data_IF_845027525330
#
_entry.id   IF_845027525330
#
_cell.length_a   1.000
_cell.length_b   1.000
_cell.length_c   1.000
_cell.angle_alpha   90.00
_cell.angle_beta   90.00
_cell.angle_gamma   90.00
#
_symmetry.space_group_name_H-M   'P 1'
#
loop_
_entity.id
_entity.type
_entity.pdbx_description
1 polymer ?
#
# COMPACT_ATOMS: atom_id res chain seq x y z
N UNK A 1 3.46 5.25 38.88
CA UNK A 1 4.79 4.05 38.71
C UNK A 1 5.57 4.82 38.08
N UNK A 2 7.11 4.71 38.28
CA UNK A 2 8.21 4.75 37.04
C UNK A 2 7.84 4.05 36.08
N UNK A 3 8.01 5.28 34.51
CA UNK A 3 7.73 4.78 33.42
C UNK A 3 8.47 3.93 33.21
N UNK A 4 9.49 3.18 33.60
CA UNK A 4 10.21 1.52 33.19
C UNK A 4 9.50 0.29 33.60
N UNK A 5 8.81 0.63 35.03
CA UNK A 5 8.34 -0.23 35.66
C UNK A 5 6.59 -0.35 35.06
N UNK A 6 6.07 0.56 34.51
CA UNK A 6 4.93 -0.15 33.73
C UNK A 6 5.16 -0.64 32.33
N UNK A 7 6.34 0.25 31.35
CA UNK A 7 6.68 -0.72 30.32
C UNK A 7 6.74 -2.34 30.57
N UNK A 8 7.83 -2.32 31.68
CA UNK A 8 8.54 -4.15 31.69
C UNK A 8 6.54 -4.91 32.28
N UNK A 9 6.04 -4.16 32.91
CA UNK A 9 4.56 -4.91 33.28
C UNK A 9 4.10 -5.31 31.79
N UNK A 10 3.70 -3.97 31.39
CA UNK A 10 2.84 -3.98 29.89
C UNK A 10 3.41 -5.14 28.91
N UNK A 11 4.70 -5.09 28.77
CA UNK A 11 5.93 -6.07 28.02
C UNK A 11 5.87 -7.55 28.47
N UNK A 12 5.61 -7.89 29.37
CA UNK A 12 5.96 -9.00 30.06
C UNK A 12 4.53 -9.80 29.98
N UNK A 13 3.22 -8.80 30.04
CA UNK A 13 2.15 -9.18 29.89
C UNK A 13 1.68 -9.78 28.52
N UNK A 14 2.37 -8.95 27.34
CA UNK A 14 2.28 -9.32 26.17
C UNK A 14 2.71 -10.46 25.76
N UNK A 15 4.07 -10.67 26.68
CA UNK A 15 4.45 -11.77 26.42
C UNK A 15 3.97 -13.24 26.83
N UNK A 16 3.69 -12.87 27.81
CA UNK A 16 2.93 -14.26 28.89
C UNK A 16 1.57 -14.70 28.80
N UNK A 17 0.29 -13.45 28.18
CA UNK A 17 -0.92 -13.63 27.99
C UNK A 17 -0.96 -14.76 26.57
N UNK A 18 -2.15 -15.75 26.48
CA UNK A 18 -1.93 -16.70 25.39
C UNK A 18 -3.03 -15.50 23.71
N UNK A 19 -2.86 -15.94 23.51
CA UNK A 19 -3.61 -15.13 22.01
C UNK A 19 -4.63 -16.42 21.10
N UNK A 20 -5.66 -15.28 21.78
CA UNK A 20 -6.63 -15.87 20.68
C UNK A 20 -6.60 -15.14 19.49
N UNK A 21 -7.56 -16.25 18.58
CA UNK A 21 -7.53 -15.90 17.16
C UNK A 21 -8.73 -16.51 16.48
N UNK A 22 -8.55 -15.65 14.90
CA UNK A 22 -10.08 -15.99 14.99
C UNK A 22 -9.74 -15.19 13.42
N UNK A 23 -10.67 -16.45 12.32
CA UNK A 23 -10.53 -16.20 10.94
C UNK A 23 -11.81 -14.81 10.32
N UNK A 24 -11.08 -13.94 9.77
CA UNK A 24 -12.14 -12.93 9.62
C UNK A 24 -12.04 -13.25 7.99
N UNK A 25 -13.27 -12.52 7.18
CA UNK A 25 -14.16 -12.75 5.93
C UNK A 25 -14.19 -11.14 5.84
N UNK A 26 -14.15 -10.17 6.60
CA UNK A 26 -13.78 -8.71 6.45
C UNK A 26 -12.54 -8.06 6.97
N UNK A 27 -12.13 -6.55 6.43
CA UNK A 27 -11.00 -5.97 7.02
C UNK A 27 -11.70 -5.81 8.42
N UNK A 28 -11.04 -6.01 9.60
CA UNK A 28 -11.40 -5.69 10.90
C UNK A 28 -11.35 -3.75 10.97
N UNK A 29 -12.20 -3.72 11.64
CA UNK A 29 -12.10 -2.24 12.35
C UNK A 29 -11.19 -2.16 13.67
N UNK A 30 -10.83 -0.98 14.33
CA UNK A 30 -9.90 -1.06 15.33
C UNK A 30 -10.54 -1.70 16.60
N UNK A 31 -11.96 -1.44 16.33
CA UNK A 31 -12.77 -1.09 17.43
C UNK A 31 -13.15 -3.08 17.67
N UNK A 32 -13.05 -3.63 16.62
CA UNK A 32 -13.61 -4.60 15.88
C UNK A 32 -12.23 -6.04 16.96
N UNK A 33 -11.26 -5.53 17.31
CA UNK A 33 -10.49 -6.16 17.21
C UNK A 33 -9.53 -5.76 19.34
N UNK A 34 -9.91 -6.80 19.91
CA UNK A 34 -9.49 -6.19 21.19
C UNK A 34 -7.94 -5.72 21.63
N UNK A 35 -7.53 -4.96 22.97
CA UNK A 35 -6.55 -4.48 23.19
C UNK A 35 -5.41 -5.25 23.98
N UNK A 36 -5.82 -6.64 24.36
CA UNK A 36 -5.44 -8.00 24.39
C UNK A 36 -4.10 -8.65 23.32
N UNK A 37 -4.08 -9.41 23.79
CA UNK A 37 -3.71 -10.71 22.61
C UNK A 37 -4.31 -11.24 21.51
N UNK A 38 -5.58 -10.85 21.08
CA UNK A 38 -6.55 -10.72 20.29
C UNK A 38 -6.20 -10.28 18.33
N UNK A 39 -6.61 -11.37 17.80
CA UNK A 39 -6.23 -10.76 16.52
C UNK A 39 -7.12 -11.86 15.71
N UNK A 40 -7.27 -10.86 14.26
CA UNK A 40 -7.55 -11.77 13.28
C UNK A 40 -6.86 -12.05 12.06
N UNK A 41 -7.06 -13.33 11.89
CA UNK A 41 -6.23 -13.87 10.73
C UNK A 41 -7.53 -13.86 9.25
N UNK A 42 -6.15 -13.20 8.37
CA UNK A 42 -7.04 -12.81 6.96
C UNK A 42 -5.75 -13.66 5.44
N UNK A 43 -6.77 -13.94 4.74
CA UNK A 43 -6.32 -14.01 3.48
C UNK A 43 -6.02 -12.96 2.49
N UNK A 44 -5.34 -12.16 2.30
CA UNK A 44 -5.73 -11.01 1.89
C UNK A 44 -4.44 -10.19 1.21
N UNK A 45 -4.58 -9.33 0.28
CA UNK A 45 -4.14 -8.73 -1.07
C UNK A 45 -3.64 -7.37 -0.35
N UNK A 46 -2.38 -6.80 -0.05
CA UNK A 46 -2.10 -5.44 0.22
C UNK A 46 -1.51 -5.02 -0.71
N UNK A 47 -1.47 -3.69 -0.85
CA UNK A 47 -1.47 -2.54 -1.36
C UNK A 47 -0.87 -1.62 -1.12
N UNK A 48 0.44 -0.75 -1.29
CA UNK A 48 1.05 0.09 -0.65
C UNK A 48 1.26 1.29 -2.15
N UNK A 49 0.62 2.37 -2.44
CA UNK A 49 1.13 3.54 -2.74
C UNK A 49 1.92 4.38 -2.44
N UNK A 50 2.94 4.77 -3.14
CA UNK A 50 4.00 5.73 -2.54
C UNK A 50 4.31 6.76 -3.63
N UNK A 51 4.76 8.13 -3.01
CA UNK A 51 5.27 9.59 -3.67
C UNK A 51 6.69 8.87 -4.23
N UNK A 52 7.24 8.97 -5.09
CA UNK A 52 8.53 9.24 -5.55
C UNK A 52 9.49 10.18 -4.72
N UNK A 53 10.34 10.29 -3.93
CA UNK A 53 11.62 11.07 -3.87
C UNK A 53 10.85 12.35 -2.98
N UNK A 54 9.72 11.91 -1.97
CA UNK A 54 9.32 13.20 -1.76
C UNK A 54 9.85 13.70 -0.22
N UNK A 55 10.52 13.13 0.04
CA UNK A 55 12.10 13.68 0.57
C UNK A 55 12.17 15.34 -0.29
N UNK A 56 12.82 14.89 -1.16
CA UNK A 56 13.36 15.72 -2.13
C UNK A 56 12.41 16.98 -2.58
N UNK A 57 11.33 16.63 -3.06
CA UNK A 57 10.28 17.48 -2.71
C UNK A 57 10.25 18.21 -1.99
N UNK A 58 9.94 18.02 -0.37
CA UNK A 58 10.40 18.81 0.44
C UNK A 58 11.66 20.31 1.16
N UNK A 59 12.38 19.25 0.53
CA UNK A 59 13.74 19.97 0.89
C UNK A 59 14.09 21.09 -0.44
N UNK A 60 13.55 21.15 -1.40
CA UNK A 60 13.56 21.56 -2.93
C UNK A 60 12.42 22.65 -2.93
N UNK A 61 11.39 22.23 -2.76
CA UNK A 61 10.18 23.01 -3.07
C UNK A 61 9.57 23.57 -1.64
N UNK A 62 8.39 24.59 -2.22
CA UNK A 62 7.80 25.45 -0.58
C UNK A 62 6.99 24.74 -0.33
N UNK A 63 7.09 24.66 1.20
CA UNK A 63 5.42 23.61 1.81
C UNK A 63 3.99 23.58 1.17
N UNK A 64 3.76 25.02 0.84
CA UNK A 64 2.33 24.82 0.01
C UNK A 64 2.48 24.09 -1.19
N UNK A 65 3.37 23.66 -1.96
CA UNK A 65 3.43 23.05 -3.32
C UNK A 65 3.70 21.39 -2.87
N UNK A 66 4.54 21.36 -2.02
CA UNK A 66 4.56 20.18 -1.91
C UNK A 66 3.22 19.16 -0.86
N UNK A 67 2.87 19.91 -0.29
CA UNK A 67 1.06 19.72 0.25
C UNK A 67 0.15 19.57 -0.79
N UNK A 68 0.60 20.51 -1.86
CA UNK A 68 -0.17 20.39 -3.44
C UNK A 68 -0.24 18.49 -3.60
N UNK A 69 1.30 18.75 -3.56
CA UNK A 69 1.41 17.18 -4.31
C UNK A 69 1.01 15.82 -3.41
N UNK A 70 0.86 16.48 -2.23
CA UNK A 70 0.80 14.75 -1.12
C UNK A 70 -1.03 14.46 -1.24
N UNK A 71 -1.69 16.30 -1.19
CA UNK A 71 -2.93 15.82 -0.95
C UNK A 71 -3.74 15.28 -2.68
N UNK A 72 -3.03 15.92 -3.43
CA UNK A 72 -3.31 15.32 -4.90
C UNK A 72 -3.28 14.14 -5.09
N UNK A 73 -2.00 13.31 -4.87
CA UNK A 73 -1.58 12.24 -4.95
C UNK A 73 -2.53 11.23 -4.01
N UNK A 74 -2.71 11.27 -2.52
CA UNK A 74 -3.30 10.85 -1.80
C UNK A 74 -4.94 10.90 -1.61
N UNK A 75 -5.55 11.57 -2.46
CA UNK A 75 -6.85 11.79 -2.69
C UNK A 75 -7.10 10.44 -4.12
N UNK A 76 -6.44 10.79 -4.92
CA UNK A 76 -6.45 10.27 -6.58
C UNK A 76 -6.19 8.30 -5.83
N UNK A 77 -5.05 8.10 -5.03
CA UNK A 77 -4.87 6.84 -4.67
C UNK A 77 -5.83 6.47 -3.60
N UNK A 78 -6.29 6.67 -2.68
CA UNK A 78 -7.65 6.30 -1.99
C UNK A 78 -8.83 6.45 -2.58
N UNK A 79 -9.26 6.99 -3.62
CA UNK A 79 -10.70 6.93 -4.15
C UNK A 79 -10.01 5.50 -5.40
N UNK A 80 -8.92 5.32 -5.99
CA UNK A 80 -8.85 4.41 -6.70
C UNK A 80 -8.95 3.05 -5.83
N UNK A 81 -8.45 2.91 -4.85
CA UNK A 81 -8.25 1.73 -3.83
C UNK A 81 -9.47 1.22 -3.90
N UNK A 82 -10.19 2.50 -3.37
CA UNK A 82 -12.17 2.01 -2.86
C UNK A 82 -13.03 1.63 -3.91
N UNK A 83 -12.58 2.20 -5.12
CA UNK A 83 -13.70 2.16 -6.44
C UNK A 83 -13.16 0.84 -6.93
N UNK A 84 -11.97 0.08 -6.48
CA UNK A 84 -11.85 -1.04 -6.79
C UNK A 84 -11.94 -2.11 -5.65
N UNK A 85 -12.75 -1.74 -4.64
CA UNK A 85 -13.32 -2.30 -3.63
C UNK A 85 -12.00 -2.82 -2.05
N UNK A 86 -10.94 -2.11 -2.70
CA UNK A 86 -10.00 -2.29 -1.26
C UNK A 86 -10.55 -0.94 -0.04
N UNK A 87 -10.18 -1.67 1.06
CA UNK A 87 -10.35 -0.51 2.40
C UNK A 87 -8.94 -0.31 2.48
N UNK A 88 -8.62 1.24 2.75
CA UNK A 88 -7.75 2.05 3.05
C UNK A 88 -7.42 2.24 4.79
N UNK A 89 -6.54 1.36 5.08
CA UNK A 89 -5.96 1.00 6.22
C UNK A 89 -5.11 1.74 7.39
N UNK A 90 -4.22 2.57 6.18
CA UNK A 90 -3.29 3.47 7.27
C UNK A 90 -2.75 4.44 5.91
N UNK A 91 -2.56 5.63 7.00
CA UNK A 91 -1.90 6.65 6.32
C UNK A 91 -0.43 6.87 6.52
N UNK A 92 0.57 6.87 6.21
CA UNK A 92 1.85 7.04 6.20
C UNK A 92 2.93 8.08 5.68
N UNK A 93 2.29 9.25 6.18
CA UNK A 93 3.45 10.28 5.24
C UNK A 93 2.75 10.77 3.98
N UNK A 94 3.16 10.55 3.09
CA UNK A 94 2.94 10.22 1.52
C UNK A 94 2.58 9.29 1.13
N UNK A 95 2.41 8.06 1.87
CA UNK A 95 1.78 6.69 1.28
C UNK A 95 0.27 6.77 1.83
N UNK A 96 -0.16 5.60 0.88
CA UNK A 96 -1.47 5.17 1.68
C UNK A 96 -1.40 3.43 1.85
N UNK A 97 -1.64 2.67 2.19
CA UNK A 97 -2.13 1.26 2.63
C UNK A 97 -3.60 1.15 2.02
N UNK A 98 -4.02 0.35 1.29
CA UNK A 98 -5.27 -0.79 1.03
C UNK A 98 -5.31 -1.96 0.99
N UNK A 99 -5.94 -2.65 1.38
CA UNK A 99 -6.31 -4.23 1.85
C UNK A 99 -7.40 -4.37 1.14
N UNK A 100 -7.28 -5.75 0.32
CA UNK A 100 -8.09 -6.70 -0.42
C UNK A 100 -8.06 -7.62 0.08
N UNK A 101 -9.78 -8.36 -0.02
CA UNK A 101 -9.86 -9.32 0.61
C UNK A 101 -10.79 -10.37 -0.72
N UNK A 102 -11.56 -11.64 -0.77
CA UNK A 102 -12.36 -12.15 -1.49
C UNK A 102 -11.60 -12.79 -2.37
N UNK A 103 -12.63 -12.85 -3.47
CA UNK A 103 -11.62 -14.03 -4.73
C UNK A 103 -11.13 -13.19 -5.70
N UNK A 104 -11.57 -11.33 -5.86
CA UNK A 104 -10.84 -10.91 -6.37
C UNK A 104 -9.71 -10.30 -5.98
N UNK A 105 -9.61 -10.17 -5.04
CA UNK A 105 -8.76 -9.31 -4.01
C UNK A 105 -7.04 -8.98 -5.05
N UNK A 106 -6.34 -9.98 -6.04
CA UNK A 106 -5.40 -9.65 -6.48
C UNK A 106 -5.44 -9.15 -7.94
N UNK A 107 -6.60 -9.29 -8.60
CA UNK A 107 -7.18 -8.76 -10.03
C UNK A 107 -7.67 -7.26 -9.49
N UNK A 108 -8.16 -6.83 -8.54
CA UNK A 108 -8.61 -5.75 -7.56
C UNK A 108 -7.65 -4.49 -7.56
N UNK A 109 -6.40 -5.41 -6.66
CA UNK A 109 -5.22 -4.98 -6.07
C UNK A 109 -4.45 -4.11 -6.63
N UNK A 110 -4.07 -5.36 -8.55
CA UNK A 110 -3.58 -4.94 -9.41
C UNK A 110 -3.94 -3.91 -10.38
N UNK A 111 -5.22 -4.12 -10.77
CA UNK A 111 -5.50 -3.20 -11.08
C UNK A 111 -5.66 -1.50 -10.44
N UNK A 112 -6.03 -1.51 -9.37
CA UNK A 112 -5.58 -0.50 -8.69
C UNK A 112 -4.61 0.49 -8.86
N UNK A 113 -3.33 -0.60 -8.93
CA UNK A 113 -1.92 -0.03 -9.13
C UNK A 113 -1.87 1.02 -10.19
N UNK A 114 -2.62 0.47 -11.82
CA UNK A 114 -2.48 0.58 -12.63
C UNK A 114 -3.21 1.83 -13.23
N UNK A 115 -4.65 2.34 -12.37
CA UNK A 115 -5.33 3.22 -12.26
C UNK A 115 -4.46 4.00 -11.33
N UNK A 116 -4.00 4.34 -10.72
CA UNK A 116 -3.17 4.93 -9.79
C UNK A 116 -2.27 5.54 -10.92
N UNK A 117 -1.42 4.97 -11.48
CA UNK A 117 -0.44 5.51 -12.56
C UNK A 117 -1.15 6.32 -13.65
N UNK A 118 -2.46 5.79 -14.08
CA UNK A 118 -3.00 6.80 -15.02
C UNK A 118 -3.43 7.85 -13.99
N UNK A 119 -3.82 8.28 -12.84
CA UNK A 119 -4.22 9.44 -12.49
C UNK A 119 -2.77 10.13 -12.07
N UNK A 120 -1.69 9.83 -12.00
CA UNK A 120 -0.55 9.89 -11.80
C UNK A 120 -0.35 11.06 -13.29
N UNK A 121 -0.19 10.23 -14.20
CA UNK A 121 -0.07 10.57 -15.09
C UNK A 121 -0.36 11.72 -16.19
N UNK A 122 -1.74 11.13 -16.22
CA UNK A 122 -3.07 11.46 -16.96
C UNK A 122 -3.77 12.71 -15.99
N UNK A 123 -4.01 12.58 -15.03
CA UNK A 123 -4.55 13.95 -14.10
C UNK A 123 -3.55 14.81 -13.34
N UNK A 124 -2.93 14.44 -12.43
CA UNK A 124 -2.26 15.08 -12.03
C UNK A 124 -1.04 15.69 -12.30
N UNK A 125 -0.25 15.25 -12.95
CA UNK A 125 0.78 16.21 -13.81
C UNK A 125 0.41 17.02 -14.68
N UNK A 126 -0.53 17.01 -16.05
CA UNK A 126 -1.36 17.81 -16.60
C UNK A 126 -1.91 19.20 -15.78
N UNK A 127 -2.56 18.55 -14.46
CA UNK A 127 -2.93 19.59 -13.58
C UNK A 127 -1.69 20.80 -13.03
N UNK A 128 -0.79 20.07 -12.35
CA UNK A 128 0.12 20.40 -12.40
C UNK A 128 1.09 21.69 -13.14
N UNK A 129 0.81 21.07 -14.50
CA UNK A 129 1.92 21.61 -15.24
C UNK A 129 1.07 22.95 -15.28
N UNK A 130 -0.34 22.74 -15.45
CA UNK A 130 -1.41 23.91 -15.71
C UNK A 130 -0.91 25.30 -14.82
N UNK A 131 -0.88 24.62 -13.57
CA UNK A 131 -0.75 25.66 -12.71
C UNK A 131 0.70 26.29 -12.64
N UNK A 132 2.20 25.09 -12.96
CA UNK A 132 2.99 26.04 -12.77
C UNK A 132 4.04 25.07 -13.72
N UNK A 133 3.24 26.45 -14.84
CA UNK A 133 4.28 26.15 -16.00
C UNK A 133 5.57 26.34 -16.51
N UNK A 134 6.43 27.46 -15.56
CA UNK A 134 7.56 27.45 -15.12
C UNK A 134 8.24 26.39 -14.49
N UNK A 135 7.53 25.53 -13.91
CA UNK A 135 8.12 24.25 -12.87
C UNK A 135 8.65 23.27 -13.71
N UNK A 136 9.69 22.54 -13.54
CA UNK A 136 9.94 21.15 -14.25
C UNK A 136 9.91 20.15 -13.24
N UNK A 137 9.00 20.06 -12.38
CA UNK A 137 8.78 18.66 -11.54
C UNK A 137 7.69 17.76 -11.62
N UNK A 138 7.76 17.32 -11.95
CA UNK A 138 7.31 15.78 -12.38
C UNK A 138 6.48 14.70 -11.13
N UNK A 139 5.49 14.82 -10.87
CA UNK A 139 5.07 13.67 -9.88
C UNK A 139 5.47 12.23 -10.47
N UNK A 140 6.10 11.58 -9.17
CA UNK A 140 6.44 9.94 -9.67
C UNK A 140 5.98 9.41 -8.20
N UNK A 141 5.81 8.31 -8.55
CA UNK A 141 5.09 7.18 -7.22
C UNK A 141 5.71 5.86 -7.83
N UNK A 142 5.79 5.09 -6.79
CA UNK A 142 5.46 3.41 -6.96
C UNK A 142 3.98 3.15 -6.20
N UNK A 143 3.82 1.53 -6.63
CA UNK A 143 2.78 0.82 -5.61
C UNK A 143 3.25 -0.52 -5.85
N UNK A 144 2.77 -1.31 -5.00
CA UNK A 144 3.64 -2.45 -4.14
C UNK A 144 2.69 -3.35 -3.62
N UNK A 145 2.40 -4.32 -4.60
CA UNK A 145 1.21 -5.16 -4.05
C UNK A 145 1.65 -6.32 -3.87
N UNK A 146 1.27 -7.63 -2.81
CA UNK A 146 1.20 -8.93 -2.48
C UNK A 146 0.28 -9.26 -1.69
N UNK A 147 0.15 -10.61 -1.80
CA UNK A 147 -0.72 -11.97 -1.30
C UNK A 147 -0.46 -12.30 -0.16
N UNK A 148 -0.79 -12.63 1.24
CA UNK A 148 -0.28 -13.53 1.83
C UNK A 148 -1.55 -13.26 2.96
N UNK A 149 -1.53 -15.22 3.93
CA UNK A 149 -2.25 -14.71 5.03
C UNK A 149 -1.75 -13.34 5.83
N UNK A 150 -2.62 -12.96 6.73
CA UNK A 150 -1.78 -11.79 7.69
C UNK A 150 -2.91 -12.12 8.94
N UNK A 151 -2.06 -11.83 10.04
CA UNK A 151 -2.19 -11.92 11.25
C UNK A 151 -2.59 -10.33 11.74
N UNK A 152 -3.89 -9.95 12.14
CA UNK A 152 -4.00 -8.52 12.39
C UNK A 152 -4.54 -8.36 13.71
N UNK A 153 -3.67 -7.29 14.55
CA UNK A 153 -3.88 -7.10 15.86
C UNK A 153 -3.95 -5.57 16.65
N UNK A 154 -4.17 -5.15 17.51
CA UNK A 154 -4.52 -3.85 17.85
C UNK A 154 -3.15 -3.64 19.04
N UNK A 155 -2.79 -2.56 18.56
CA UNK A 155 -1.53 -2.31 19.15
C UNK A 155 -1.77 -0.74 20.38
N UNK A 156 -3.01 -0.39 20.30
CA UNK A 156 -3.48 -0.27 22.08
C UNK A 156 -2.95 0.83 22.60
N UNK A 157 -2.38 1.79 21.84
CA UNK A 157 -1.78 2.92 22.50
C UNK A 157 -2.72 4.23 22.99
N UNK A 158 -2.81 4.51 24.12
CA UNK A 158 -3.75 5.48 24.92
C UNK A 158 -3.88 6.34 23.79
N UNK A 159 -5.17 6.67 22.85
CA UNK A 159 -5.19 7.37 22.30
C UNK A 159 -4.92 7.30 20.93
N UNK A 160 -3.97 6.10 20.15
CA UNK A 160 -3.86 5.90 18.85
C UNK A 160 -4.60 4.31 18.87
N UNK A 161 -5.80 3.86 18.09
CA UNK A 161 -6.47 3.08 17.97
C UNK A 161 -5.80 2.09 16.67
N UNK A 162 -5.02 1.86 16.01
CA UNK A 162 -4.44 1.59 14.82
C UNK A 162 -3.95 -0.08 15.22
N UNK A 163 -4.63 -0.22 14.07
CA UNK A 163 -3.89 -2.31 13.67
C UNK A 163 -2.87 -2.50 13.17
N UNK A 164 -1.97 -3.02 13.56
CA UNK A 164 -1.05 -3.92 12.93
C UNK A 164 -1.25 -4.95 11.80
N UNK A 165 -0.71 -5.19 10.96
CA UNK A 165 -0.70 -6.38 9.64
C UNK A 165 0.46 -6.82 10.20
N UNK A 166 0.27 -8.02 10.26
CA UNK A 166 1.63 -8.97 10.67
C UNK A 166 1.59 -9.98 9.51
N UNK A 167 2.38 -9.88 8.63
CA UNK A 167 2.69 -11.02 7.33
C UNK A 167 3.27 -10.26 6.08
N UNK A 168 3.78 -11.34 5.51
CA UNK A 168 4.18 -10.73 4.20
C UNK A 168 4.00 -9.94 3.49
N UNK A 169 3.13 -10.00 2.78
CA UNK A 169 2.30 -9.18 2.22
C UNK A 169 1.95 -7.90 2.44
N UNK A 170 1.89 -7.14 3.97
CA UNK A 170 1.91 -6.00 4.58
C UNK A 170 3.67 -5.50 3.88
N UNK A 171 4.85 -6.20 4.92
CA UNK A 171 6.06 -5.97 4.51
C UNK A 171 6.94 -5.90 2.96
N UNK A 172 6.13 -7.02 2.16
CA UNK A 172 6.55 -6.76 0.51
C UNK A 172 6.06 -6.01 -0.12
N UNK A 173 4.62 -5.75 0.48
CA UNK A 173 3.89 -4.06 -0.70
C UNK A 173 4.52 -3.30 -0.26
N UNK A 174 5.14 -2.75 0.83
CA UNK A 174 5.76 -1.54 0.91
C UNK A 174 7.14 -1.28 0.84
N UNK A 175 7.98 -2.33 0.57
CA UNK A 175 9.23 -2.21 -0.10
C UNK A 175 9.72 -2.67 -1.12
N UNK A 176 8.01 -3.24 -1.84
CA UNK A 176 7.94 -2.76 -3.68
C UNK A 176 8.27 -1.59 -3.81
N UNK A 177 7.54 -0.80 -3.12
CA UNK A 177 7.37 0.63 -3.92
C UNK A 177 9.13 1.17 -3.74
N UNK A 178 9.58 1.01 -2.95
CA UNK A 178 11.70 1.41 -3.33
C UNK A 178 12.07 0.38 -4.60
N UNK A 179 11.40 -0.32 -5.40
CA UNK A 179 12.06 -0.82 -6.81
C UNK A 179 12.52 0.09 -7.57
N UNK A 180 11.40 1.29 -7.61
CA UNK A 180 11.52 2.12 -8.82
C UNK A 180 12.65 2.40 -10.24
N UNK A 181 11.94 1.24 -10.94
CA UNK A 181 12.89 1.44 -12.48
C UNK A 181 11.91 2.18 -13.44
N UNK A 182 12.82 3.30 -13.72
CA UNK A 182 12.47 4.29 -14.83
C UNK A 182 10.73 4.28 -15.12
N UNK A 183 10.19 4.32 -16.08
CA UNK A 183 8.74 4.38 -16.32
C UNK A 183 7.92 3.06 -15.39
N UNK A 184 8.59 2.27 -14.51
CA UNK A 184 7.75 1.14 -14.12
C UNK A 184 7.32 1.36 -12.59
N UNK A 185 5.79 1.88 -12.23
CA UNK A 185 5.33 2.53 -11.33
C UNK A 185 4.61 1.77 -10.44
N UNK A 186 4.32 0.30 -10.91
CA UNK A 186 3.33 -0.83 -10.53
C UNK A 186 4.42 -2.17 -10.23
N UNK A 187 4.24 -2.76 -9.43
CA UNK A 187 5.02 -4.04 -8.91
C UNK A 187 4.52 -4.92 -8.32
N UNK A 188 4.41 -6.17 -8.65
CA UNK A 188 3.88 -7.12 -7.83
C UNK A 188 4.62 -8.59 -7.58
N UNK A 189 4.52 -9.39 -6.63
CA UNK A 189 4.68 -10.71 -6.09
C UNK A 189 4.24 -11.26 -7.25
N UNK A 190 5.10 -12.77 -7.63
CA UNK A 190 4.70 -13.52 -8.17
C UNK A 190 3.33 -14.54 -8.00
N UNK A 191 3.39 -14.39 -6.56
CA UNK A 191 1.99 -15.02 -6.48
C UNK A 191 0.75 -14.04 -6.24
N UNK A 192 1.23 -12.70 -6.25
CA UNK A 192 0.09 -11.82 -6.91
C UNK A 192 -0.24 -12.14 -8.66
N UNK A 193 1.04 -12.01 -9.43
CA UNK A 193 0.65 -12.30 -10.54
C UNK A 193 0.31 -13.42 -11.02
N UNK A 194 0.28 -14.88 -10.24
CA UNK A 194 0.10 -16.11 -10.67
C UNK A 194 -1.73 -16.42 -10.39
N UNK A 195 -1.85 -15.25 -9.59
CA UNK A 195 -3.48 -15.24 -8.81
C UNK A 195 -4.16 -14.06 -9.92
N UNK A 196 -3.87 -13.40 -10.44
CA UNK A 196 -4.38 -12.57 -11.66
C UNK A 196 -5.64 -13.48 -12.54
N UNK A 197 -6.67 -12.66 -12.57
CA UNK A 197 -7.06 -12.52 -14.14
C UNK A 197 -6.57 -12.08 -15.68
N UNK A 198 -6.84 -12.84 -16.80
CA UNK A 198 -5.91 -12.66 -17.82
C UNK A 198 -6.41 -11.32 -18.06
N UNK A 199 -7.95 -10.79 -17.98
CA UNK A 199 -7.92 -9.67 -18.82
C UNK A 199 -7.03 -8.46 -17.86
N UNK A 200 -6.44 -8.66 -16.53
CA UNK A 200 -5.45 -7.63 -16.23
C UNK A 200 -3.79 -8.08 -16.57
N UNK A 201 -4.13 -9.11 -16.87
CA UNK A 201 -2.68 -9.46 -17.28
C UNK A 201 -2.11 -8.80 -18.69
N UNK A 202 -3.56 -8.65 -19.58
CA UNK A 202 -3.07 -8.64 -21.22
C UNK A 202 -4.56 -7.11 -21.51
N UNK A 203 -3.86 -6.77 -22.80
CA UNK A 203 -5.32 -5.94 -23.10
C UNK A 203 -4.97 -6.09 -25.16
N UNK A 204 -5.98 -6.31 -25.47
CA UNK A 204 -5.87 -5.93 -26.84
C UNK A 204 -4.29 -7.45 -27.32
N UNK A 205 -4.03 -8.53 -26.79
CA UNK A 205 -3.09 -9.21 -26.96
C UNK A 205 -1.85 -8.89 -26.56
N UNK A 206 -1.53 -7.39 -25.91
CA UNK A 206 -0.55 -6.87 -25.32
C UNK A 206 -0.35 -7.34 -24.00
N UNK A 207 0.77 -7.78 -23.23
CA UNK A 207 1.25 -7.73 -22.00
C UNK A 207 1.58 -6.44 -20.97
N UNK A 208 1.03 -6.62 -20.19
CA UNK A 208 1.30 -5.47 -18.79
C UNK A 208 2.31 -5.43 -18.13
N UNK A 209 2.22 -7.02 -17.87
CA UNK A 209 3.42 -6.80 -16.80
C UNK A 209 5.15 -7.77 -17.22
N UNK A 210 5.99 -7.13 -16.62
CA UNK A 210 7.06 -7.67 -17.08
C UNK A 210 7.96 -8.04 -16.13
N UNK A 211 7.93 -9.42 -16.11
CA UNK A 211 9.30 -10.47 -15.01
C UNK A 211 10.70 -9.88 -14.63
N UNK A 212 10.57 -9.67 -13.58
CA UNK A 212 12.43 -9.33 -12.98
C UNK A 212 12.47 -9.90 -11.86
N UNK A 213 13.72 -9.96 -12.13
CA UNK A 213 14.20 -10.32 -10.37
C UNK A 213 14.54 -9.05 -9.50
N UNK A 214 14.11 -9.13 -8.04
CA UNK A 214 13.97 -8.72 -6.53
C UNK A 214 15.21 -9.20 -6.15
N UNK A 215 16.54 -8.31 -6.37
CA UNK A 215 17.78 -8.87 -6.55
C UNK A 215 18.29 -9.21 -4.99
N UNK A 216 17.48 -8.20 -4.02
CA UNK A 216 17.85 -8.53 -2.53
C UNK A 216 17.01 -9.52 -1.41
N UNK A 217 15.87 -9.65 -2.06
CA UNK A 217 15.39 -11.18 -1.62
C UNK A 217 15.58 -12.42 -2.68
N UNK A 218 15.94 -12.29 -3.93
CA UNK A 218 16.73 -13.51 -4.56
C UNK A 218 15.22 -14.23 -4.91
N UNK A 219 13.85 -12.92 -5.65
CA UNK A 219 12.96 -13.11 -5.72
C UNK A 219 12.70 -13.03 -6.86
N UNK A 220 11.39 -13.92 -7.82
CA UNK A 220 10.47 -13.44 -8.71
C UNK A 220 9.88 -12.23 -8.28
N UNK A 221 9.75 -11.41 -9.06
CA UNK A 221 8.33 -9.89 -8.81
C UNK A 221 8.18 -9.85 -10.59
N UNK A 222 7.04 -8.90 -10.55
CA UNK A 222 6.41 -7.86 -12.31
C UNK A 222 6.40 -7.19 -11.69
N UNK A 223 6.74 -6.13 -12.82
CA UNK A 223 6.51 -4.90 -12.71
C UNK A 223 5.85 -4.12 -14.04
N UNK A 224 4.87 -2.90 -14.11
CA UNK A 224 4.20 -2.46 -15.40
C UNK A 224 4.63 -0.67 -15.74
N UNK A 225 4.54 -0.43 -16.24
CA UNK A 225 4.34 1.00 -16.46
C UNK A 225 3.23 1.30 -17.47
N UNK A 226 1.95 -0.16 -17.32
CA UNK A 226 0.56 0.24 -17.63
C UNK A 226 -0.18 1.57 -17.23
N UNK A 227 -0.87 2.27 -17.70
CA UNK A 227 -1.80 3.09 -17.34
C UNK A 227 -3.85 2.29 -17.82
N UNK A 228 -4.08 2.01 -16.89
CA UNK A 228 -5.82 1.86 -16.65
C UNK A 228 -6.43 3.05 -16.39
N UNK A 229 -7.80 3.62 -17.24
CA UNK A 229 -8.98 4.28 -17.05
C UNK A 229 -9.19 4.16 -15.79
N UNK A 230 -9.74 4.74 -14.69
CA UNK A 230 -10.33 4.64 -13.95
C UNK A 230 -12.24 4.45 -14.13
#
# INVERSE_FOLDING_TARGET
>A
MPLSDDLHSEVTSIFKTSWERREGRLVPEPESVTLGNDAVELDATVLYADLAESTQLVDTKKALFAAEIYKSYLICASRVIKSEGGTITAFDGDRVMGVFIGDNKNSSAARSALKINYAVRKIINPALKAQYPSDDYEVRQAVGVDTSKLLVARTGIRGSNDLVWVGRAANYAAKLCSLRDGVFASWITESVFSALHDTVKHTNGQAMWEQRTWTSRNMTVYRSSWTWSP
#
